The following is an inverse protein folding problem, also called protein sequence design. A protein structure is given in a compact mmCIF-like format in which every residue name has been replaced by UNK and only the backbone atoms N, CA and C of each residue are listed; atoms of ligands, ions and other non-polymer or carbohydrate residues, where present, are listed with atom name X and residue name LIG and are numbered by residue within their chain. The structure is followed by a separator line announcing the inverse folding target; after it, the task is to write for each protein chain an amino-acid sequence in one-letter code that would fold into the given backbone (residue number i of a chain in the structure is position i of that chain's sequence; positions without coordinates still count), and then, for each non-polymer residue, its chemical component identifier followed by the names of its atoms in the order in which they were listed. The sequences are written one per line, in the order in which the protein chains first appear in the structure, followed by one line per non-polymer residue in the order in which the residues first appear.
data_IF_615789313937
#
_entry.id   IF_615789313937
#
_cell.length_a   1.000
_cell.length_b   1.000
_cell.length_c   1.000
_cell.angle_alpha   90.00
_cell.angle_beta   90.00
_cell.angle_gamma   90.00
#
_symmetry.space_group_name_H-M   'P 1'
#
loop_
_entity.id
_entity.type
_entity.pdbx_description
1 polymer ?
#
# COMPACT_ATOMS: atom_id res chain seq x y z
N UNK A 1 15.68 -47.92 25.54
CA UNK A 1 16.14 -48.30 26.91
C UNK A 1 17.93 -48.45 26.09
N UNK A 2 18.52 -47.73 26.64
CA UNK A 2 20.17 -47.60 26.01
C UNK A 2 20.77 -46.64 26.59
N UNK A 3 20.89 -46.57 27.86
CA UNK A 3 21.72 -45.66 28.40
C UNK A 3 23.49 -45.61 28.03
N UNK A 4 24.02 -44.88 27.45
CA UNK A 4 25.41 -44.91 26.99
C UNK A 4 25.77 -43.24 28.16
N UNK A 5 27.52 -43.52 28.59
CA UNK A 5 27.42 -42.44 29.64
C UNK A 5 28.12 -41.19 29.09
N UNK A 6 28.16 -40.01 30.38
CA UNK A 6 28.26 -38.65 29.90
C UNK A 6 30.15 -38.75 30.54
N UNK A 7 30.69 -37.32 29.76
CA UNK A 7 31.93 -37.11 30.39
C UNK A 7 33.07 -36.29 29.45
N UNK A 8 33.24 -35.25 29.28
CA UNK A 8 34.51 -34.31 28.97
C UNK A 8 34.09 -33.16 28.97
N UNK A 9 35.07 -32.44 30.07
CA UNK A 9 34.85 -30.74 30.36
C UNK A 9 35.67 -29.74 29.62
N UNK A 10 35.74 -28.44 29.51
CA UNK A 10 36.12 -27.63 28.61
C UNK A 10 37.49 -26.83 28.87
N UNK A 11 38.05 -25.64 28.60
CA UNK A 11 39.38 -25.12 28.48
C UNK A 11 39.93 -25.47 27.37
N UNK A 12 40.92 -24.04 26.62
CA UNK A 12 40.97 -22.92 27.57
C UNK A 12 41.50 -21.77 25.94
N UNK A 13 41.27 -20.71 26.52
CA UNK A 13 41.94 -19.35 25.76
C UNK A 13 43.27 -19.80 24.90
N UNK A 14 43.56 -19.18 24.66
CA UNK A 14 44.64 -18.11 24.18
C UNK A 14 44.23 -17.12 23.45
N UNK A 15 44.93 -15.68 23.88
CA UNK A 15 44.85 -14.37 23.46
C UNK A 15 46.64 -14.30 22.76
N UNK A 16 46.85 -13.21 22.09
CA UNK A 16 47.92 -12.79 21.68
C UNK A 16 47.57 -11.51 21.07
N UNK A 17 47.99 -10.42 21.53
CA UNK A 17 48.17 -8.88 21.41
C UNK A 17 48.76 -8.32 20.50
N UNK A 18 48.62 -7.00 20.72
CA UNK A 18 49.82 -5.81 20.06
C UNK A 18 49.53 -5.87 18.42
N UNK A 19 49.56 -4.61 17.73
CA UNK A 19 49.66 -3.50 18.49
C UNK A 19 50.41 -2.42 17.30
N UNK A 20 49.51 -1.51 16.63
CA UNK A 20 50.16 -0.68 15.29
C UNK A 20 49.35 0.64 15.66
N UNK A 21 49.88 1.71 15.81
CA UNK A 21 49.52 3.46 15.46
C UNK A 21 50.42 3.27 14.63
N UNK A 22 49.86 4.09 13.36
CA UNK A 22 51.13 4.78 12.66
C UNK A 22 49.56 5.73 11.46
N UNK A 23 49.62 6.92 12.00
CA UNK A 23 49.52 8.26 11.43
C UNK A 23 49.87 8.59 10.23
N UNK A 24 49.10 8.78 9.07
CA UNK A 24 49.96 9.97 7.91
C UNK A 24 49.38 9.61 6.46
N UNK A 25 48.43 10.52 5.84
CA UNK A 25 49.16 11.11 4.96
C UNK A 25 47.41 11.67 4.27
N UNK A 26 47.16 13.01 4.24
CA UNK A 26 46.42 13.86 3.46
C UNK A 26 46.60 13.97 1.71
N UNK A 27 46.03 13.05 0.88
CA UNK A 27 46.14 13.28 -0.80
C UNK A 27 45.30 14.99 -0.81
N UNK A 28 45.76 15.85 -0.46
CA UNK A 28 45.41 16.90 -1.36
C UNK A 28 45.48 16.71 -3.02
N UNK A 29 45.09 16.79 -3.94
CA UNK A 29 44.94 17.09 -4.74
C UNK A 29 43.75 18.71 -5.21
N UNK A 30 44.02 19.61 -5.28
CA UNK A 30 43.68 20.91 -5.87
C UNK A 30 43.34 21.29 -7.15
N UNK A 31 42.51 21.84 -7.49
CA UNK A 31 42.42 23.13 -8.88
C UNK A 31 41.58 22.50 -10.40
N UNK A 32 40.31 22.24 -10.09
CA UNK A 32 39.64 22.49 -11.16
C UNK A 32 38.79 23.86 -11.04
N UNK A 33 38.77 24.79 -12.24
CA UNK A 33 38.24 26.05 -12.22
C UNK A 33 36.79 26.04 -11.74
N UNK A 34 36.08 26.73 -10.93
CA UNK A 34 34.62 27.11 -10.57
C UNK A 34 34.01 27.62 -11.57
N UNK A 35 33.77 26.90 -12.76
CA UNK A 35 33.01 27.75 -14.12
C UNK A 35 31.29 27.46 -13.76
N UNK A 36 31.00 28.14 -12.41
CA UNK A 36 29.45 28.04 -12.35
C UNK A 36 28.61 28.22 -14.14
N UNK A 37 28.12 27.05 -13.86
CA UNK A 37 26.88 26.87 -14.63
C UNK A 37 25.85 26.69 -13.92
N UNK A 38 25.13 27.79 -13.37
CA UNK A 38 23.76 27.80 -13.11
C UNK A 38 22.68 28.16 -14.30
N UNK A 39 22.75 26.71 -15.29
CA UNK A 39 22.07 26.59 -16.41
C UNK A 39 21.34 26.09 -15.87
N UNK A 40 20.15 26.59 -15.52
CA UNK A 40 18.78 25.83 -15.07
C UNK A 40 18.13 24.41 -15.88
N UNK A 41 18.46 23.51 -16.13
CA UNK A 41 17.70 22.60 -16.92
C UNK A 41 16.48 22.49 -15.84
N UNK A 42 15.56 23.10 -15.80
CA UNK A 42 14.02 22.64 -15.75
C UNK A 42 13.57 22.18 -17.09
N UNK A 43 13.99 20.91 -16.78
CA UNK A 43 13.35 19.43 -17.77
C UNK A 43 11.87 19.45 -17.31
N UNK A 44 11.52 20.41 -18.27
CA UNK A 44 9.74 20.81 -18.68
C UNK A 44 8.88 19.89 -18.97
N UNK A 45 9.01 18.57 -17.57
CA UNK A 45 8.00 17.70 -17.60
C UNK A 45 7.41 17.97 -15.81
N UNK A 46 7.38 18.85 -15.11
CA UNK A 46 6.79 18.91 -13.60
C UNK A 46 5.19 18.58 -13.99
N UNK A 47 5.08 17.08 -14.10
CA UNK A 47 3.92 16.54 -13.71
C UNK A 47 4.50 15.56 -13.09
N UNK A 48 4.71 16.46 -11.32
CA UNK A 48 4.71 15.49 -10.02
C UNK A 48 3.63 14.77 -9.95
N UNK A 49 3.99 13.81 -9.05
CA UNK A 49 2.85 12.99 -8.08
C UNK A 49 2.79 13.42 -6.57
N UNK A 50 1.82 13.68 -6.53
CA UNK A 50 1.43 13.67 -4.86
C UNK A 50 1.21 12.10 -3.99
N UNK A 51 1.18 12.00 -2.98
CA UNK A 51 0.42 11.11 -2.07
C UNK A 51 -0.92 10.98 -2.22
N UNK A 52 -1.08 10.18 -1.45
CA UNK A 52 -2.89 9.65 -1.75
C UNK A 52 -3.48 10.48 -0.84
N UNK A 53 -3.00 11.17 -0.02
CA UNK A 53 -3.57 12.36 1.30
C UNK A 53 -4.05 13.21 0.33
N UNK A 54 -3.78 13.35 -0.71
CA UNK A 54 -4.25 14.59 -1.63
C UNK A 54 -5.71 14.57 -1.97
N UNK A 55 -6.09 13.00 -2.18
CA UNK A 55 -7.65 12.71 -2.21
C UNK A 55 -8.54 12.62 -0.95
N UNK A 56 -7.97 13.43 -0.02
CA UNK A 56 -8.85 13.42 1.36
C UNK A 56 -10.04 14.18 1.33
N UNK A 57 -9.83 15.52 0.31
CA UNK A 57 -11.51 15.79 0.73
C UNK A 57 -12.52 15.38 -0.47
N UNK A 58 -12.06 14.89 -1.68
CA UNK A 58 -12.78 14.17 -2.77
C UNK A 58 -13.15 12.94 -2.22
N UNK A 59 -12.45 12.13 -1.30
CA UNK A 59 -12.98 10.67 -1.07
C UNK A 59 -13.91 11.09 0.20
N UNK A 60 -13.82 12.42 1.26
CA UNK A 60 -14.77 12.94 2.24
C UNK A 60 -16.01 13.13 1.51
N UNK A 61 -15.50 13.44 0.85
CA UNK A 61 -17.19 14.33 -0.37
C UNK A 61 -17.92 12.84 -0.30
N UNK A 62 -17.38 11.88 -1.08
CA UNK A 62 -17.57 11.00 -1.75
C UNK A 62 -18.71 10.24 -0.78
N UNK A 63 -17.59 9.92 0.45
CA UNK A 63 -18.48 9.11 1.28
C UNK A 63 -19.51 9.84 2.31
N UNK A 64 -20.08 11.14 2.14
CA UNK A 64 -20.63 11.81 2.61
C UNK A 64 -22.32 11.47 2.02
N UNK A 65 -22.08 11.13 0.77
CA UNK A 65 -22.97 11.52 -0.06
C UNK A 65 -23.85 9.92 0.16
N UNK A 66 -24.91 8.85 -0.64
CA UNK A 66 -25.81 8.49 -0.75
C UNK A 66 -25.14 7.46 -1.92
N UNK A 67 -24.05 6.77 -1.22
CA UNK A 67 -23.63 5.75 -2.04
C UNK A 67 -24.30 4.53 -2.56
N UNK A 68 -25.96 4.17 -2.74
CA UNK A 68 -26.65 3.11 -2.98
C UNK A 68 -27.61 3.83 -4.27
N UNK A 69 -27.18 4.74 -4.84
CA UNK A 69 -27.73 6.02 -5.86
C UNK A 69 -26.21 5.37 -7.15
N UNK A 70 -25.30 5.31 -6.52
CA UNK A 70 -23.97 5.26 -7.26
C UNK A 70 -24.44 3.95 -8.75
N UNK A 71 -23.68 4.20 -9.63
CA UNK A 71 -24.12 3.30 -10.94
C UNK A 71 -23.15 2.51 -10.67
N UNK A 72 -22.50 1.39 -10.90
CA UNK A 72 -21.37 0.62 -10.66
C UNK A 72 -21.31 -0.26 -11.98
N UNK A 73 -20.38 -0.45 -12.64
CA UNK A 73 -19.95 -1.60 -13.58
C UNK A 73 -18.96 -2.79 -12.94
N UNK A 74 -19.92 -3.95 -13.50
CA UNK A 74 -19.85 -5.66 -13.17
C UNK A 74 -18.47 -5.74 -13.49
N UNK A 75 -17.47 -6.65 -13.13
CA UNK A 75 -16.81 -6.69 -13.85
C UNK A 75 -16.72 -8.30 -14.51
N UNK A 76 -17.18 -8.93 -13.61
CA UNK A 76 -18.08 -9.95 -14.55
C UNK A 76 -18.37 -10.21 -15.89
N UNK A 77 -19.58 -9.50 -16.12
CA UNK A 77 -20.34 -9.30 -17.08
C UNK A 77 -20.48 -8.11 -18.10
N UNK A 78 -19.83 -6.81 -17.15
CA UNK A 78 -19.90 -6.04 -17.99
C UNK A 78 -21.25 -4.56 -17.37
N UNK A 79 -22.34 -5.29 -17.14
CA UNK A 79 -23.37 -4.71 -16.32
C UNK A 79 -23.36 -3.03 -15.73
N UNK A 80 -23.72 -2.58 -16.00
CA UNK A 80 -24.25 -1.03 -15.69
C UNK A 80 -25.44 -1.05 -14.70
N UNK A 81 -25.76 -0.21 -13.34
CA UNK A 81 -26.82 -0.06 -13.11
C UNK A 81 -26.13 0.10 -11.36
N UNK A 82 -27.30 0.74 -10.74
CA UNK A 82 -27.15 1.39 -9.66
C UNK A 82 -26.91 0.74 -8.03
N UNK A 83 -26.42 0.37 -7.29
CA UNK A 83 -25.58 -0.18 -6.06
C UNK A 83 -26.88 -0.58 -5.49
N UNK A 84 -27.57 0.14 -5.22
CA UNK A 84 -29.09 -0.50 -4.99
C UNK A 84 -29.71 -1.60 -5.35
N UNK A 85 -29.77 -2.12 -6.60
CA UNK A 85 -30.01 -3.14 -7.51
C UNK A 85 -29.25 -4.37 -7.00
N UNK A 86 -28.20 -4.16 -6.65
CA UNK A 86 -27.43 -5.47 -6.09
C UNK A 86 -28.01 -6.49 -5.42
N UNK A 87 -28.21 -7.80 -5.57
CA UNK A 87 -28.76 -8.35 -4.70
C UNK A 87 -27.77 -8.75 -3.34
N UNK A 88 -28.16 -8.53 -2.19
CA UNK A 88 -27.76 -8.53 -1.11
C UNK A 88 -27.54 -9.29 -0.07
N UNK A 89 -26.86 -10.52 0.31
CA UNK A 89 -27.00 -11.40 1.17
C UNK A 89 -26.04 -10.83 2.98
N UNK A 90 -26.83 -11.22 3.86
CA UNK A 90 -26.57 -10.48 5.18
C UNK A 90 -26.45 -11.60 6.56
N UNK A 91 -26.35 -12.92 6.19
CA UNK A 91 -26.44 -14.22 6.62
C UNK A 91 -24.59 -14.58 7.11
N UNK A 92 -23.88 -13.95 7.01
CA UNK A 92 -22.37 -14.25 6.95
C UNK A 92 -21.65 -12.89 8.38
N UNK A 93 -20.35 -13.35 8.54
CA UNK A 93 -19.81 -12.08 9.49
C UNK A 93 -19.77 -11.09 8.18
N UNK A 94 -20.64 -10.50 7.42
CA UNK A 94 -20.08 -9.37 6.50
C UNK A 94 -21.68 -9.41 5.66
N UNK A 95 -21.64 -8.16 4.71
CA UNK A 95 -22.22 -8.26 3.62
C UNK A 95 -21.88 -8.44 2.54
N UNK A 96 -22.37 -9.03 1.33
CA UNK A 96 -22.20 -9.34 0.45
C UNK A 96 -23.05 -9.14 -0.56
N UNK A 97 -22.43 -8.23 -1.52
CA UNK A 97 -23.69 -7.56 -2.69
C UNK A 97 -23.24 -8.27 -4.17
N UNK A 98 -24.16 -9.06 -5.42
CA UNK A 98 -23.83 -9.63 -6.14
C UNK A 98 -24.66 -9.48 -6.94
N UNK A 99 -24.16 -9.00 -8.65
CA UNK A 99 -24.91 -8.76 -9.50
C UNK A 99 -25.78 -9.77 -9.88
N UNK A 100 -27.03 -8.94 -10.30
CA UNK A 100 -28.37 -9.42 -10.76
C UNK A 100 -28.26 -10.08 -11.63
N UNK A 101 -27.60 -10.00 -12.83
CA UNK A 101 -27.50 -10.62 -14.11
C UNK A 101 -26.01 -11.94 -14.11
N UNK A 102 -25.22 -11.98 -13.18
CA UNK A 102 -24.09 -12.88 -13.28
C UNK A 102 -23.69 -13.60 -12.19
N UNK A 103 -24.06 -12.86 -10.98
CA UNK A 103 -23.89 -13.45 -9.65
C UNK A 103 -22.57 -13.43 -9.03
N UNK A 104 -21.38 -12.81 -9.97
CA UNK A 104 -20.75 -12.25 -9.29
C UNK A 104 -21.14 -11.49 -8.47
N UNK A 105 -19.59 -11.54 -7.17
CA UNK A 105 -19.06 -10.88 -6.00
C UNK A 105 -19.06 -9.50 -6.30
N UNK A 106 -19.93 -7.79 -6.36
CA UNK A 106 -19.51 -7.10 -6.92
C UNK A 106 -19.37 -6.62 -5.56
N UNK A 107 -19.35 -6.11 -4.19
CA UNK A 107 -18.90 -5.63 -2.84
C UNK A 107 -19.36 -6.69 -1.83
N UNK A 108 -18.36 -6.44 -1.09
CA UNK A 108 -18.19 -7.37 0.38
C UNK A 108 -17.74 -6.04 1.23
N UNK A 109 -18.41 -6.56 2.33
CA UNK A 109 -18.52 -5.21 3.36
C UNK A 109 -18.00 -5.85 4.88
N UNK A 110 -17.55 -5.75 5.46
CA UNK A 110 -16.98 -6.64 6.90
C UNK A 110 -16.98 -5.69 7.72
N UNK A 111 -17.40 -5.39 9.18
CA UNK A 111 -17.34 -4.27 10.03
C UNK A 111 -16.69 -5.07 11.12
N UNK A 112 -15.80 -4.52 11.81
CA UNK A 112 -15.18 -4.56 12.71
C UNK A 112 -15.32 -3.46 14.08
N UNK A 113 -14.83 -3.45 15.33
CA UNK A 113 -15.32 -2.72 16.66
C UNK A 113 -15.16 -1.48 16.09
N UNK A 114 -13.65 -1.26 15.50
CA UNK A 114 -12.92 0.12 15.13
C UNK A 114 -12.65 0.14 13.78
N UNK A 115 -12.95 -0.28 12.69
CA UNK A 115 -12.32 -0.54 11.40
C UNK A 115 -13.44 -1.23 10.62
N UNK A 116 -13.52 -0.98 9.05
CA UNK A 116 -14.37 -1.61 8.32
C UNK A 116 -13.29 -2.20 7.24
N UNK A 117 -13.74 -3.19 6.40
CA UNK A 117 -13.00 -3.63 5.14
C UNK A 117 -14.35 -3.31 3.59
N UNK A 118 -13.81 -2.80 2.93
CA UNK A 118 -15.02 -2.88 1.81
C UNK A 118 -13.77 -3.21 0.28
N UNK A 119 -14.43 -4.41 0.15
CA UNK A 119 -13.76 -5.02 -1.08
C UNK A 119 -15.05 -5.01 -2.17
N UNK A 120 -14.09 -4.12 -3.52
CA UNK A 120 -14.67 -3.50 -4.57
C UNK A 120 -14.21 -4.26 -5.89
N UNK A 121 -13.31 -5.35 -5.51
CA UNK A 121 -12.74 -6.36 -6.66
C UNK A 121 -14.01 -6.97 -8.04
N UNK A 122 -15.04 -6.85 -7.78
CA UNK A 122 -16.08 -7.17 -8.75
C UNK A 122 -16.63 -5.74 -9.33
N UNK A 123 -16.19 -4.97 -8.79
CA UNK A 123 -16.84 -3.50 -9.50
C UNK A 123 -15.32 -2.93 -10.54
N UNK A 124 -15.71 -2.56 -11.34
CA UNK A 124 -14.42 -2.11 -12.47
C UNK A 124 -14.92 -0.63 -12.25
N UNK A 125 -15.90 0.22 -12.00
CA UNK A 125 -16.07 1.55 -11.99
C UNK A 125 -17.52 1.88 -10.71
N UNK A 126 -17.43 3.17 -9.92
CA UNK A 126 -18.18 3.31 -9.84
C UNK A 126 -18.88 5.17 -10.21
N UNK A 127 -19.80 5.51 -10.52
CA UNK A 127 -20.00 6.83 -10.77
C UNK A 127 -20.80 7.34 -9.93
N UNK A 128 -20.87 8.77 -8.82
CA UNK A 128 -21.28 8.89 -7.95
C UNK A 128 -21.86 10.22 -8.21
N UNK A 129 -23.07 10.26 -7.91
CA UNK A 129 -23.62 11.85 -8.03
C UNK A 129 -23.16 12.71 -7.12
N UNK A 130 -22.59 14.03 -6.93
CA UNK A 130 -22.06 14.46 -6.21
C UNK A 130 -23.36 15.93 -6.41
N UNK A 131 -23.76 16.13 -5.10
CA UNK A 131 -23.90 17.74 -4.84
C UNK A 131 -24.00 18.81 -5.31
N UNK A 132 -24.10 19.91 -6.41
CA UNK A 132 -23.68 20.81 -7.19
C UNK A 132 -23.53 22.08 -6.53
#
# INVERSE_FOLDING_TARGET
MGDGPVGGHPDELVGGHSGGRSDGRSDGHSDGPLDGHSGGLVDGRSGGHVDGNALAGDLGEIFAVDLTSATGRCSGCGHRGAVAALRVYRDAPGVVARCPECEEVVLRLVRGPDRAWLDLRGTVSLEIPLPS
#
